data_IF_948963464458
#
_entry.id   IF_948963464458
#
_cell.length_a   1.000
_cell.length_b   1.000
_cell.length_c   1.000
_cell.angle_alpha   90.00
_cell.angle_beta   90.00
_cell.angle_gamma   90.00
#
_symmetry.space_group_name_H-M   'P 1'
#
loop_
_entity.id
_entity.type
_entity.pdbx_description
1 polymer ?
#
# COMPACT_ATOMS: atom_id res chain seq x y z
N UNK A 1 15.88 21.15 -11.57
CA UNK A 1 14.95 22.24 -11.14
C UNK A 1 13.64 20.82 -11.20
N UNK A 2 13.75 20.39 -10.14
CA UNK A 2 12.40 19.25 -10.19
C UNK A 2 11.58 19.81 -9.87
N UNK A 3 10.60 19.67 -10.50
CA UNK A 3 9.23 20.11 -11.03
C UNK A 3 8.52 19.93 -9.33
N UNK A 4 7.86 21.58 -9.14
CA UNK A 4 7.45 21.62 -7.58
C UNK A 4 5.76 21.82 -7.73
N UNK A 5 5.36 19.87 -7.85
CA UNK A 5 4.49 19.23 -7.84
C UNK A 5 3.32 20.11 -6.84
N UNK A 6 2.25 21.04 -7.61
CA UNK A 6 1.42 21.05 -6.80
C UNK A 6 0.80 20.10 -5.11
N UNK A 7 0.62 20.26 -4.03
CA UNK A 7 0.35 19.55 -3.32
C UNK A 7 -1.14 18.66 -3.38
N UNK A 8 -1.96 19.44 -4.40
CA UNK A 8 -2.96 18.66 -4.79
C UNK A 8 -2.81 17.37 -5.70
N UNK A 9 -2.15 18.19 -6.42
CA UNK A 9 -2.21 17.09 -8.01
C UNK A 9 -1.46 16.17 -7.59
N UNK A 10 -0.29 16.04 -6.53
CA UNK A 10 0.29 14.64 -5.84
C UNK A 10 -0.59 13.96 -5.12
N UNK A 11 -1.02 14.21 -4.16
CA UNK A 11 -2.52 13.79 -3.23
C UNK A 11 -3.53 13.17 -4.58
N UNK A 12 -3.87 13.63 -5.89
CA UNK A 12 -4.91 13.18 -6.55
C UNK A 12 -4.14 11.83 -7.46
N UNK A 13 -2.82 12.40 -7.70
CA UNK A 13 -1.95 11.27 -8.98
C UNK A 13 -1.77 9.65 -8.03
N UNK A 14 -1.57 10.12 -6.60
CA UNK A 14 -1.21 8.94 -5.92
C UNK A 14 -2.33 8.21 -5.43
N UNK A 15 -3.26 9.11 -4.74
CA UNK A 15 -5.16 7.88 -5.22
C UNK A 15 -5.35 7.15 -6.49
N UNK A 16 -5.04 7.97 -7.17
CA UNK A 16 -5.39 7.53 -8.68
C UNK A 16 -4.98 5.96 -8.99
N UNK A 17 -3.25 6.46 -9.20
CA UNK A 17 -2.40 5.49 -8.78
C UNK A 17 -2.98 3.87 -8.37
N UNK A 18 -2.73 4.25 -6.75
CA UNK A 18 -3.21 3.72 -5.92
C UNK A 18 -4.39 2.56 -6.61
N UNK A 19 -5.72 3.13 -6.36
CA UNK A 19 -7.07 2.30 -6.94
C UNK A 19 -6.33 1.78 -8.31
N UNK A 20 -6.07 2.41 -9.08
CA UNK A 20 -5.27 1.48 -10.32
C UNK A 20 -4.88 -0.08 -9.93
N UNK A 21 -3.70 0.41 -9.76
CA UNK A 21 -2.90 -0.76 -9.17
C UNK A 21 -3.58 -1.75 -8.52
N UNK A 22 -4.40 -1.52 -7.63
CA UNK A 22 -5.65 -2.09 -6.78
C UNK A 22 -6.37 -2.86 -7.66
N UNK A 23 -6.84 -2.07 -8.17
CA UNK A 23 -7.99 -3.02 -9.86
C UNK A 23 -7.22 -3.91 -10.48
N UNK A 24 -5.76 -3.79 -11.19
CA UNK A 24 -4.98 -4.42 -12.20
C UNK A 24 -4.90 -5.48 -11.13
N UNK A 25 -4.30 -5.63 -10.51
CA UNK A 25 -4.21 -6.80 -9.02
C UNK A 25 -5.41 -7.78 -8.77
N UNK A 26 -6.98 -6.92 -8.64
CA UNK A 26 -7.92 -7.54 -8.19
C UNK A 26 -8.23 -8.46 -9.65
N UNK A 27 -8.26 -7.42 -10.93
CA UNK A 27 -8.18 -8.17 -12.13
C UNK A 27 -7.45 -9.77 -12.30
N UNK A 28 -6.56 -9.51 -12.21
CA UNK A 28 -5.35 -10.43 -12.24
C UNK A 28 -5.11 -11.77 -11.28
N UNK A 29 -6.28 -11.68 -10.03
CA UNK A 29 -6.41 -12.57 -8.84
C UNK A 29 -7.78 -12.83 -9.54
N UNK A 30 -8.42 -12.71 -9.85
CA UNK A 30 -10.03 -13.18 -9.90
C UNK A 30 -10.04 -13.67 -11.55
N UNK A 31 -9.56 -13.17 -12.55
CA UNK A 31 -9.42 -13.48 -13.97
C UNK A 31 -8.64 -14.37 -14.12
N UNK A 32 -7.47 -14.24 -13.89
CA UNK A 32 -6.25 -15.17 -14.33
C UNK A 32 -6.08 -16.14 -13.59
N UNK A 33 -5.83 -16.36 -12.11
CA UNK A 33 -6.05 -17.15 -11.09
C UNK A 33 -7.31 -18.26 -10.68
N UNK A 34 -8.42 -17.97 -11.24
CA UNK A 34 -9.27 -18.29 -10.31
C UNK A 34 -9.54 -18.43 -8.94
N UNK A 35 -8.96 -18.21 -8.41
CA UNK A 35 -8.44 -18.00 -6.73
C UNK A 35 -9.51 -17.58 -6.09
N UNK A 36 -10.61 -18.49 -4.84
CA UNK A 36 -11.21 -17.69 -4.13
C UNK A 36 -10.22 -17.16 -2.86
N UNK A 37 -8.92 -16.98 -3.19
CA UNK A 37 -8.50 -16.82 -2.19
C UNK A 37 -8.81 -14.61 -1.53
N UNK A 38 -8.90 -15.00 -0.27
CA UNK A 38 -9.41 -13.28 -0.05
C UNK A 38 -8.74 -12.42 -0.86
N UNK A 39 -8.77 -11.00 -1.34
CA UNK A 39 -7.94 -10.38 -1.90
C UNK A 39 -7.12 -9.52 -0.50
N UNK A 40 -7.80 -9.40 0.21
CA UNK A 40 -7.26 -8.93 1.26
C UNK A 40 -5.96 -9.50 1.76
N UNK A 41 -5.58 -10.68 1.83
CA UNK A 41 -4.90 -12.08 1.73
C UNK A 41 -3.69 -12.27 0.65
N UNK A 42 -3.41 -11.52 -0.56
CA UNK A 42 -2.95 -11.85 -1.79
C UNK A 42 -1.61 -11.52 -1.49
N UNK A 43 -0.81 -12.81 -1.94
CA UNK A 43 0.45 -12.84 -2.35
C UNK A 43 1.38 -11.96 -2.74
N UNK A 44 1.00 -11.15 -3.53
CA UNK A 44 1.38 -9.72 -4.04
C UNK A 44 -0.01 -8.68 -3.71
N UNK A 45 0.55 -7.71 -3.06
CA UNK A 45 -0.34 -6.62 -2.67
C UNK A 45 0.90 -5.72 -3.20
N UNK A 46 0.23 -4.94 -4.45
CA UNK A 46 1.04 -3.87 -5.49
C UNK A 46 0.71 -2.30 -4.72
N UNK A 47 -0.27 -2.01 -4.54
CA UNK A 47 -0.27 -0.87 -3.69
C UNK A 47 0.61 -0.82 -2.79
N UNK A 48 0.99 -1.23 -1.91
CA UNK A 48 2.01 -0.98 -1.31
C UNK A 48 3.67 -0.83 -1.41
N UNK A 49 3.50 -1.67 -2.78
CA UNK A 49 5.26 -0.89 -3.43
C UNK A 49 4.95 0.81 -4.04
N UNK A 50 3.69 1.23 -4.33
CA UNK A 50 3.11 2.58 -4.38
C UNK A 50 3.72 3.67 -3.27
N UNK A 51 3.20 2.93 -1.87
CA UNK A 51 3.00 3.51 -0.85
C UNK A 51 4.69 3.57 -0.20
N UNK A 52 5.49 2.55 -0.43
CA UNK A 52 7.19 3.14 -0.21
C UNK A 52 7.12 4.25 -1.05
N UNK A 53 7.38 3.75 -2.36
CA UNK A 53 7.63 4.80 -3.18
C UNK A 53 7.40 6.28 -2.89
N UNK A 54 6.00 6.49 -3.22
CA UNK A 54 5.35 7.68 -3.13
C UNK A 54 5.61 8.37 -2.39
N UNK A 55 5.74 7.95 -0.82
CA UNK A 55 6.02 8.47 0.80
C UNK A 55 7.74 8.64 0.27
N UNK A 56 8.48 7.84 0.21
CA UNK A 56 10.18 8.25 0.08
C UNK A 56 9.98 9.47 -0.57
N UNK A 57 9.74 9.67 -1.74
CA UNK A 57 9.63 10.81 -2.82
C UNK A 57 8.67 12.15 -2.33
N UNK A 58 7.83 11.96 -2.18
CA UNK A 58 6.41 13.25 -1.63
C UNK A 58 6.31 12.95 -0.47
N UNK A 59 7.00 12.60 0.33
CA UNK A 59 6.48 12.49 1.61
C UNK A 59 5.42 12.79 2.64
N UNK A 60 5.36 13.32 3.15
CA UNK A 60 3.54 13.78 4.22
C UNK A 60 2.60 14.62 3.38
N UNK A 61 3.28 14.77 2.10
CA UNK A 61 2.51 15.93 1.10
C UNK A 61 0.99 15.11 0.47
N UNK A 62 1.18 13.61 0.33
CA UNK A 62 0.95 12.52 -0.47
C UNK A 62 -0.55 12.14 0.79
N UNK A 63 -0.33 12.09 1.89
CA UNK A 63 -1.25 11.58 2.95
C UNK A 63 -2.62 11.36 2.70
N UNK A 64 -3.03 12.34 2.21
CA UNK A 64 -4.98 12.38 1.89
C UNK A 64 -4.82 11.40 1.34
N UNK A 65 -3.90 11.56 0.19
CA UNK A 65 -4.22 10.69 -1.29
C UNK A 65 -4.10 8.80 -1.34
N UNK A 66 -3.08 8.78 0.11
CA UNK A 66 -3.02 7.47 0.30
C UNK A 66 -3.70 6.68 0.82
N UNK A 67 -4.34 7.80 2.47
CA UNK A 67 -5.32 7.38 2.99
C UNK A 67 -6.86 7.12 2.35
N UNK A 68 -7.17 8.17 0.96
CA UNK A 68 -8.59 8.14 0.60
C UNK A 68 -8.09 6.63 -0.41
N UNK A 69 -7.05 6.43 -0.94
CA UNK A 69 -6.87 4.55 -1.84
C UNK A 69 -7.19 3.64 -1.00
N UNK A 70 -6.62 3.66 0.52
CA UNK A 70 -6.70 2.86 1.55
C UNK A 70 -8.64 2.62 1.34
N UNK A 71 -8.86 3.76 1.76
CA UNK A 71 -10.49 3.83 2.23
C UNK A 71 -11.26 3.51 1.15
N UNK A 72 -11.06 3.73 0.11
CA UNK A 72 -12.04 3.55 -0.97
C UNK A 72 -11.63 1.96 -1.72
N UNK A 73 -10.40 1.59 -1.49
CA UNK A 73 -10.16 -0.03 -2.38
C UNK A 73 -10.70 -0.48 -0.95
N UNK A 74 -10.87 -0.14 0.37
CA UNK A 74 -11.15 -0.97 1.63
C UNK A 74 -12.35 -1.36 1.75
N UNK A 75 -13.38 -0.31 1.39
CA UNK A 75 -14.95 0.03 0.83
C UNK A 75 -15.28 -1.22 -0.33
N UNK A 76 -14.05 -1.48 -1.00
CA UNK A 76 -14.45 -2.38 -2.01
C UNK A 76 -14.33 -3.92 -1.94
N UNK A 77 -13.53 -3.88 -0.51
CA UNK A 77 -12.87 -5.50 -0.01
C UNK A 77 -14.25 -6.07 0.57
N UNK A 78 -14.84 -5.12 1.42
CA UNK A 78 -16.08 -5.29 1.95
C UNK A 78 -17.11 -5.09 1.53
N UNK A 79 -17.09 -4.92 -0.05
CA UNK A 79 -18.46 -4.46 -0.33
C UNK A 79 -19.10 -5.86 -0.85
N UNK A 80 -18.35 -7.08 -1.06
CA UNK A 80 -18.99 -8.61 -0.92
C UNK A 80 -20.40 -8.46 0.01
N UNK A 81 -20.55 -7.81 0.92
CA UNK A 81 -21.24 -7.78 1.90
C UNK A 81 -22.46 -6.95 1.50
N UNK A 82 -22.49 -5.79 0.62
CA UNK A 82 -23.75 -5.27 -0.15
C UNK A 82 -23.24 -4.04 0.45
N UNK A 83 -23.80 -3.13 -0.78
CA UNK A 83 -22.97 -1.21 0.10
C UNK A 83 -24.09 -1.06 1.04
N UNK A 84 -25.65 -1.20 1.61
CA UNK A 84 -26.41 -1.46 2.10
C UNK A 84 -25.82 -1.41 3.67
N UNK A 85 -25.22 -2.46 3.52
CA UNK A 85 -24.07 -2.81 4.73
C UNK A 85 -23.39 -2.23 5.32
N UNK A 86 -22.69 -1.34 4.34
CA UNK A 86 -21.61 -0.80 4.63
C UNK A 86 -22.08 0.41 5.03
N UNK A 87 -23.54 1.21 5.00
CA UNK A 87 -24.19 2.09 5.83
C UNK A 87 -25.09 2.00 7.04
N UNK A 88 -25.39 0.28 6.72
CA UNK A 88 -26.05 0.19 8.33
C UNK A 88 -25.02 -0.59 9.34
N UNK A 89 -23.74 -1.16 8.88
CA UNK A 89 -22.99 -1.70 10.25
C UNK A 89 -21.83 -0.72 10.40
N UNK A 90 -21.33 -0.03 11.60
CA UNK A 90 -20.53 0.61 11.93
C UNK A 90 -18.99 0.23 12.13
N UNK A 91 -19.81 -1.28 12.66
CA UNK A 91 -18.52 -1.56 12.49
C UNK A 91 -17.09 -1.83 11.75
N UNK A 92 -17.70 -2.21 10.57
CA UNK A 92 -17.17 -2.15 9.13
C UNK A 92 -16.52 -1.04 9.09
N UNK A 93 -17.64 -0.13 8.73
CA UNK A 93 -16.80 1.31 8.77
C UNK A 93 -15.80 1.64 9.79
N UNK A 94 -15.88 1.63 10.77
CA UNK A 94 -14.81 1.75 11.80
C UNK A 94 -13.87 0.68 11.82
N UNK A 95 -13.79 -0.03 11.15
CA UNK A 95 -12.22 -1.18 10.64
C UNK A 95 -11.87 -0.78 9.42
N UNK A 96 -12.89 -0.47 8.73
CA UNK A 96 -11.83 -0.03 7.22
C UNK A 96 -11.29 1.59 7.62
N UNK A 97 -11.54 2.48 8.56
CA UNK A 97 -11.00 3.76 9.01
C UNK A 97 -9.72 3.03 9.37
N UNK A 98 -9.58 2.07 10.76
CA UNK A 98 -8.58 2.20 11.42
C UNK A 98 -7.72 1.49 10.81
N UNK A 99 -7.85 0.25 9.91
CA UNK A 99 -7.04 -0.20 8.92
C UNK A 99 -6.24 0.55 7.44
N UNK A 100 -7.43 1.70 7.00
CA UNK A 100 -6.94 2.69 6.15
C UNK A 100 -6.07 3.43 6.78
N UNK A 101 -5.69 3.70 8.37
CA UNK A 101 -5.03 4.55 8.92
C UNK A 101 -3.80 3.97 9.09
N UNK A 102 -3.74 2.68 9.60
CA UNK A 102 -2.67 1.97 10.07
C UNK A 102 -1.72 1.94 8.85
N UNK A 103 -2.25 1.12 7.76
CA UNK A 103 -1.64 1.09 6.18
C UNK A 103 -1.20 2.25 5.88
N UNK A 104 -1.63 3.53 6.18
CA UNK A 104 -1.45 5.02 5.45
C UNK A 104 -0.28 5.23 6.35
N UNK A 105 0.45 5.06 7.65
CA UNK A 105 0.94 5.58 8.10
C UNK A 105 1.73 4.88 8.47
N UNK A 106 2.21 3.36 8.27
CA UNK A 106 2.78 2.20 8.57
C UNK A 106 4.41 2.52 8.34
N UNK A 107 4.29 3.07 6.90
CA UNK A 107 5.77 3.57 5.76
C UNK A 107 6.36 4.91 6.67
N UNK A 108 5.41 5.12 7.12
CA UNK A 108 6.39 7.01 7.36
C UNK A 108 6.79 6.47 9.02
N UNK A 109 6.16 5.81 9.62
CA UNK A 109 6.45 5.06 10.96
C UNK A 109 8.33 4.79 10.62
N UNK A 110 8.06 3.52 9.70
CA UNK A 110 9.22 2.86 9.25
C UNK A 110 10.26 3.67 8.95
N UNK A 111 9.92 4.79 8.00
CA UNK A 111 10.89 5.81 7.51
C UNK A 111 11.63 6.72 8.83
N UNK A 112 10.66 6.88 9.86
CA UNK A 112 11.23 7.48 10.66
C UNK A 112 11.98 6.48 11.98
N UNK A 113 11.41 5.17 12.27
CA UNK A 113 12.66 4.84 13.08
C UNK A 113 14.15 4.49 12.27
N UNK A 114 13.76 4.09 10.56
CA UNK A 114 14.99 3.69 10.37
C UNK A 114 16.13 4.83 10.30
N UNK A 115 15.51 5.96 9.87
CA UNK A 115 16.77 7.16 9.94
C UNK A 115 17.28 7.80 11.44
N UNK A 116 15.99 7.02 12.11
CA UNK A 116 16.99 7.15 14.13
C UNK A 116 18.30 5.89 14.00
N UNK A 117 18.13 4.99 13.13
CA UNK A 117 19.07 4.24 13.15
C UNK A 117 20.18 4.56 12.38
N UNK A 118 20.03 4.68 10.88
CA UNK A 118 20.86 5.01 10.06
C UNK A 118 20.68 6.28 9.16
N UNK A 119 21.21 7.39 9.67
CA UNK A 119 21.23 8.80 8.83
C UNK A 119 21.62 9.00 7.52
N UNK A 120 22.19 8.08 6.85
CA UNK A 120 22.38 7.18 5.64
C UNK A 120 20.87 7.02 4.59
N UNK A 121 20.03 6.76 5.51
CA UNK A 121 18.59 6.44 4.81
C UNK A 121 18.05 7.87 4.57
N UNK A 122 18.65 8.87 4.30
CA UNK A 122 18.29 9.98 4.67
C UNK A 122 17.83 9.95 2.49
N UNK A 123 18.57 9.16 2.03
CA UNK A 123 18.61 9.48 0.19
C UNK A 123 17.52 7.95 -0.17
N UNK A 124 17.25 8.46 -1.65
CA UNK A 124 16.44 6.97 -2.05
C UNK A 124 16.98 6.49 -2.44
N UNK A 125 17.70 5.73 -1.77
CA UNK A 125 18.47 4.39 -2.62
C UNK A 125 17.81 3.10 -2.44
N UNK A 126 18.28 2.48 -2.78
CA UNK A 126 17.82 0.50 -3.56
C UNK A 126 17.56 0.11 -1.94
N UNK A 127 18.44 -0.17 -1.09
CA UNK A 127 18.49 -0.11 0.04
C UNK A 127 17.28 0.35 1.13
N UNK A 128 17.38 1.66 0.82
CA UNK A 128 16.33 2.54 1.77
C UNK A 128 15.30 1.94 1.31
N UNK A 129 14.74 1.53 0.05
CA UNK A 129 13.38 1.44 -0.63
C UNK A 129 13.31 -0.30 0.25
N UNK A 130 14.18 -1.54 0.06
CA UNK A 130 14.54 -2.51 0.58
C UNK A 130 13.74 -2.43 2.62
N UNK A 131 14.69 -1.56 2.94
CA UNK A 131 14.47 -1.67 4.17
C UNK A 131 13.05 -1.09 4.75
N UNK A 132 12.68 0.27 4.08
CA UNK A 132 11.02 0.32 4.59
C UNK A 132 10.53 -0.05 3.64
N UNK A 133 10.22 -1.13 2.78
CA UNK A 133 9.65 -1.79 2.16
C UNK A 133 9.23 -2.99 3.35
N UNK A 134 10.29 -3.69 4.09
CA UNK A 134 10.56 -4.93 5.24
C UNK A 134 9.35 -4.37 6.28
N UNK A 135 10.20 -3.43 6.78
CA UNK A 135 9.41 -2.71 8.10
C UNK A 135 8.49 -2.25 7.97
N UNK A 136 7.71 -1.41 6.93
CA UNK A 136 6.80 -1.51 6.55
C UNK A 136 5.88 -2.33 6.47
N UNK A 137 5.84 -3.96 6.05
CA UNK A 137 5.28 -4.49 5.68
C UNK A 137 5.10 -5.18 7.30
N UNK A 138 6.33 -5.56 7.93
CA UNK A 138 5.90 -5.92 8.94
C UNK A 138 4.84 -5.35 10.03
N UNK A 139 4.89 -3.74 10.24
CA UNK A 139 4.01 -3.35 10.96
C UNK A 139 2.77 -3.51 10.19
N UNK A 140 2.70 -3.52 8.95
CA UNK A 140 1.12 -3.09 8.47
C UNK A 140 0.51 -4.38 8.44
N UNK A 141 1.63 -5.88 8.34
CA UNK A 141 0.93 -7.13 8.93
C UNK A 141 0.37 -7.32 9.42
N UNK A 142 1.28 -7.11 11.42
CA UNK A 142 0.72 -7.10 12.50
C UNK A 142 -0.16 -6.23 12.39
N UNK A 143 -0.09 -5.02 12.84
CA UNK A 143 -1.39 -3.86 13.18
C UNK A 143 -2.52 -4.30 12.08
N UNK A 144 -2.69 -4.26 11.04
CA UNK A 144 -3.97 -4.92 10.39
C UNK A 144 -4.40 -5.75 10.21
N UNK A 145 -3.68 -6.94 10.49
CA UNK A 145 -4.37 -8.07 10.81
C UNK A 145 -4.57 -8.37 13.00
N UNK A 146 -3.91 -7.83 13.64
CA UNK A 146 -4.79 -7.44 14.86
C UNK A 146 -6.28 -6.87 14.47
N UNK A 147 -6.16 -5.67 13.86
CA UNK A 147 -7.52 -4.92 13.94
C UNK A 147 -8.51 -6.04 13.17
N UNK A 148 -8.39 -6.45 12.25
CA UNK A 148 -9.13 -7.85 11.47
C UNK A 148 -9.41 -8.88 12.83
N UNK A 149 -8.56 -9.18 14.03
CA UNK A 149 -8.84 -10.41 15.04
C UNK A 149 -9.70 -9.72 15.80
N UNK A 150 -9.91 -8.47 16.33
CA UNK A 150 -10.52 -7.77 16.88
C UNK A 150 -12.12 -7.44 16.25
N UNK A 151 -12.04 -7.09 15.09
CA UNK A 151 -13.78 -6.92 14.24
C UNK A 151 -14.21 -7.93 13.87
N UNK A 152 -13.21 -8.93 13.17
CA UNK A 152 -13.85 -10.43 12.29
C UNK A 152 -13.79 -11.63 13.48
N UNK A 153 -14.97 -12.02 13.42
CA UNK A 153 -15.20 -13.68 14.39
C UNK A 153 -14.72 -14.46 13.30
N UNK A 154 -13.67 -15.32 14.23
CA UNK A 154 -13.04 -16.13 13.52
C UNK A 154 -11.85 -16.00 12.40
N UNK A 155 -10.96 -14.81 12.66
CA UNK A 155 -10.13 -14.47 11.68
C UNK A 155 -8.69 -15.18 12.12
N UNK A 156 -8.48 -15.72 11.20
CA UNK A 156 -7.10 -17.09 11.52
C UNK A 156 -5.68 -16.25 11.48
N UNK A 157 -5.48 -15.23 12.45
CA UNK A 157 -4.39 -14.02 12.05
C UNK A 157 -2.98 -14.66 12.24
N UNK A 158 -2.66 -16.01 12.15
CA UNK A 158 -1.05 -17.05 12.35
C UNK A 158 -0.95 -16.89 10.36
N UNK A 159 -2.02 -16.93 9.78
CA UNK A 159 -1.74 -17.53 8.24
C UNK A 159 -1.71 -15.70 7.49
N UNK A 160 -2.31 -15.06 7.82
CA UNK A 160 -3.05 -13.85 7.36
C UNK A 160 -1.77 -12.80 7.47
N UNK A 161 -0.83 -12.86 8.59
CA UNK A 161 0.33 -11.92 8.93
C UNK A 161 1.18 -12.37 8.15
N UNK A 162 1.61 -13.75 7.49
CA UNK A 162 2.40 -13.70 6.83
C UNK A 162 2.21 -13.96 4.97
N UNK A 163 1.01 -14.27 4.65
CA UNK A 163 0.17 -13.70 3.97
C UNK A 163 0.32 -12.05 3.15
N UNK A 164 0.19 -11.23 4.14
CA UNK A 164 -0.14 -9.72 4.48
C UNK A 164 1.59 -9.32 4.36
N UNK A 165 2.47 -9.95 4.97
CA UNK A 165 3.48 -9.45 4.78
C UNK A 165 4.58 -9.60 3.83
N UNK A 166 4.45 -11.09 2.86
CA UNK A 166 5.10 -11.21 1.86
C UNK A 166 4.36 -10.42 0.74
N UNK A 167 3.22 -10.76 0.56
CA UNK A 167 2.55 -9.60 -0.64
C UNK A 167 2.77 -8.21 -0.62
N UNK A 168 3.06 -7.54 0.94
CA UNK A 168 3.63 -6.41 0.79
C UNK A 168 5.19 -6.23 -0.44
N UNK A 169 5.80 -6.69 0.73
CA UNK A 169 7.38 -7.16 -0.27
C UNK A 169 7.16 -7.79 -1.19
N UNK A 170 6.70 -8.31 -1.86
CA UNK A 170 6.70 -9.06 -3.47
C UNK A 170 5.84 -7.88 -4.16
N UNK A 171 4.97 -7.00 -3.60
CA UNK A 171 4.31 -5.76 -4.15
C UNK A 171 5.59 -4.55 -4.48
N UNK A 172 6.07 -4.16 -3.01
CA UNK A 172 7.30 -3.19 -3.65
C UNK A 172 8.25 -3.74 -4.63
N UNK A 173 8.74 -4.91 -4.68
CA UNK A 173 10.11 -5.11 -5.26
C UNK A 173 9.21 -5.14 -7.00
N UNK A 174 8.26 -5.52 -7.23
CA UNK A 174 7.19 -5.53 -8.66
C UNK A 174 7.27 -4.02 -8.79
N UNK A 175 6.58 -3.39 -8.09
CA UNK A 175 6.38 -1.61 -7.99
C UNK A 175 7.70 -1.18 -8.35
N UNK A 176 9.32 -1.06 -7.54
CA UNK A 176 9.99 -0.71 -7.56
C UNK A 176 10.71 -1.29 -9.20
N UNK A 177 10.87 -2.12 -9.48
CA UNK A 177 11.35 -2.70 -10.92
C UNK A 177 10.23 -1.97 -12.03
N UNK A 178 9.46 -2.38 -12.15
CA UNK A 178 8.66 -1.44 -12.70
C UNK A 178 9.00 -0.13 -12.98
N UNK A 179 8.92 0.69 -12.04
CA UNK A 179 9.23 2.14 -12.25
C UNK A 179 10.98 2.24 -12.82
N UNK A 180 11.95 1.35 -11.98
CA UNK A 180 13.42 1.70 -11.97
C UNK A 180 13.17 1.31 -13.83
N UNK A 181 12.49 0.81 -14.79
CA UNK A 181 12.61 -0.04 -16.06
C UNK A 181 12.15 1.48 -17.07
N UNK A 182 11.22 2.25 -16.55
CA UNK A 182 10.09 3.21 -17.11
C UNK A 182 11.14 4.22 -17.19
N UNK A 183 11.87 4.57 -15.50
CA UNK A 183 13.28 5.42 -15.68
C UNK A 183 14.62 5.25 -16.42
N UNK A 184 14.48 3.80 -16.77
CA UNK A 184 16.28 3.76 -17.45
C UNK A 184 15.33 3.71 -19.47
N UNK A 185 13.95 3.45 -19.59
CA UNK A 185 13.86 3.75 -21.12
C UNK A 185 13.70 5.22 -21.05
N UNK A 186 12.98 6.20 -20.57
CA UNK A 186 12.64 7.68 -20.54
C UNK A 186 14.39 8.18 -20.42
N UNK A 187 15.34 7.41 -20.01
CA UNK A 187 16.81 8.53 -20.06
C UNK A 187 17.37 8.34 -21.19
N UNK A 188 16.83 6.64 -21.82
CA UNK A 188 17.67 6.66 -23.34
C UNK A 188 17.00 7.47 -24.55
N UNK A 189 15.82 7.52 -24.30
CA UNK A 189 14.95 8.39 -25.12
C UNK A 189 15.61 10.18 -25.52
N UNK A 190 15.98 10.48 -24.39
CA UNK A 190 16.44 11.63 -23.88
C UNK A 190 17.92 11.61 -24.48
N UNK A 191 18.56 10.55 -24.32
CA UNK A 191 20.12 10.90 -25.36
C UNK A 191 19.74 10.68 -26.91
N UNK A 192 18.39 10.75 -27.84
CA UNK A 192 18.69 10.68 -29.01
C UNK A 192 17.53 11.87 -29.28
#
# INVERSE_FOLDING_TARGET
MLFKVNKFNANFLVFSLFVILFILQDFFFNVLQDSPLPLAASLIYLPHGLRVLATLIAGSKILVGLFMGHFITGIYIHYSNGLSAFFTDPTIVLLILITSTISTFCVFVSIKLLKRLDNRLQEITLRTIILVSILSALINSLFVNFTYYLFIKDWSINNQIFQYFIGDIIGSIIIFYIIKNIYKNIRFLEKY
#
